data_IF_428240192859
#
_entry.id   IF_428240192859
#
_cell.length_a   1.000
_cell.length_b   1.000
_cell.length_c   1.000
_cell.angle_alpha   90.00
_cell.angle_beta   90.00
_cell.angle_gamma   90.00
#
_symmetry.space_group_name_H-M   'P 1'
#
loop_
_entity.id
_entity.type
_entity.pdbx_description
1 polymer ?
#
# COMPACT_ATOMS: atom_id res chain seq x y z
N UNK A 1 -35.44 -43.21 -6.02
CA UNK A 1 -34.15 -43.66 -6.70
C UNK A 1 -32.64 -42.48 -6.34
N UNK A 2 -31.79 -42.36 -5.81
CA UNK A 2 -31.22 -43.52 -5.04
C UNK A 2 -30.01 -42.85 -4.42
N UNK A 3 -30.36 -43.56 -3.22
CA UNK A 3 -29.06 -42.82 -1.88
C UNK A 3 -27.94 -43.35 -1.97
N UNK A 4 -26.80 -42.98 -2.46
CA UNK A 4 -24.95 -43.13 -2.67
C UNK A 4 -24.77 -43.09 -1.08
N UNK A 5 -24.83 -44.05 -0.32
CA UNK A 5 -23.77 -44.09 0.93
C UNK A 5 -22.47 -44.95 -0.45
N UNK A 6 -21.69 -44.02 0.71
CA UNK A 6 -19.87 -44.32 0.15
C UNK A 6 -19.52 -45.68 0.59
N UNK A 7 -19.65 -46.87 0.22
CA UNK A 7 -19.16 -48.25 1.18
C UNK A 7 -18.14 -48.19 1.38
N UNK A 8 -17.55 -48.14 2.63
CA UNK A 8 -16.40 -47.74 3.39
C UNK A 8 -15.55 -49.01 2.42
N UNK A 9 -14.32 -48.71 1.53
CA UNK A 9 -13.68 -50.04 1.03
C UNK A 9 -12.70 -50.27 2.60
N UNK A 10 -12.95 -51.50 2.85
CA UNK A 10 -12.24 -52.53 3.55
C UNK A 10 -11.18 -52.80 2.89
N UNK A 11 -10.05 -51.61 3.04
CA UNK A 11 -9.08 -52.27 2.71
C UNK A 11 -8.48 -53.21 3.19
N UNK A 12 -8.76 -54.79 2.86
CA UNK A 12 -8.13 -56.04 3.25
C UNK A 12 -7.08 -55.81 3.76
N UNK A 13 -6.82 -55.42 4.88
CA UNK A 13 -4.94 -55.83 5.11
C UNK A 13 -4.34 -56.89 5.31
N UNK A 14 -3.59 -57.53 4.48
CA UNK A 14 -2.96 -58.60 4.47
C UNK A 14 -1.40 -58.42 5.36
N UNK A 15 -1.62 -59.07 6.03
CA UNK A 15 -0.32 -59.63 6.92
C UNK A 15 1.22 -59.17 6.50
N UNK A 16 1.46 -58.56 7.11
CA UNK A 16 2.85 -57.94 6.30
C UNK A 16 4.09 -59.08 6.36
N UNK A 17 4.36 -59.84 7.08
CA UNK A 17 4.79 -61.08 7.37
C UNK A 17 4.88 -61.93 5.63
N UNK A 18 3.50 -62.71 5.52
CA UNK A 18 2.97 -63.80 4.79
C UNK A 18 2.27 -63.25 3.60
N UNK A 19 1.20 -62.24 3.73
CA UNK A 19 0.84 -61.96 2.21
C UNK A 19 -0.71 -62.02 3.11
N UNK A 20 -1.43 -62.76 3.84
CA UNK A 20 -2.46 -63.46 3.44
C UNK A 20 -3.38 -62.53 4.65
N UNK A 21 -4.89 -62.24 3.90
CA UNK A 21 -5.34 -61.40 4.86
C UNK A 21 -6.48 -62.42 6.22
N UNK A 22 -6.74 -61.32 6.83
CA UNK A 22 -7.47 -61.84 8.02
C UNK A 22 -6.69 -61.62 9.16
N UNK A 23 -5.48 -61.59 9.36
CA UNK A 23 -4.34 -61.29 10.43
C UNK A 23 -3.55 -59.87 10.19
N UNK A 24 -2.94 -59.53 11.56
CA UNK A 24 -1.73 -58.38 11.31
C UNK A 24 -0.34 -59.46 11.50
N UNK A 25 0.63 -58.82 11.48
CA UNK A 25 1.87 -59.14 11.53
C UNK A 25 2.24 -59.99 13.00
N UNK A 26 1.44 -59.47 14.03
CA UNK A 26 1.78 -59.95 15.64
C UNK A 26 1.40 -61.06 15.47
N UNK A 27 0.07 -61.38 14.44
CA UNK A 27 -0.97 -62.42 14.94
C UNK A 27 -0.68 -63.97 13.61
N UNK A 28 0.75 -63.74 13.03
CA UNK A 28 0.98 -64.34 12.11
C UNK A 28 1.13 -65.61 12.41
N UNK A 29 0.54 -67.13 12.06
CA UNK A 29 0.55 -68.30 12.60
C UNK A 29 2.11 -68.83 12.66
N UNK A 30 3.00 -68.31 11.20
CA UNK A 30 3.87 -68.59 10.39
C UNK A 30 5.25 -68.32 11.41
N UNK A 31 4.77 -66.92 12.41
CA UNK A 31 6.09 -66.30 13.13
C UNK A 31 6.96 -67.61 14.03
N UNK A 32 6.94 -68.33 14.26
CA UNK A 32 7.08 -69.22 14.76
C UNK A 32 8.95 -70.29 14.10
N UNK A 33 8.34 -70.10 12.77
CA UNK A 33 9.54 -70.86 11.69
C UNK A 33 10.32 -70.29 10.57
N UNK A 34 10.81 -69.17 11.14
CA UNK A 34 12.49 -69.17 9.82
C UNK A 34 12.90 -67.96 10.60
N UNK A 35 14.08 -68.56 11.41
CA UNK A 35 15.09 -67.66 11.85
C UNK A 35 15.95 -67.93 10.18
N UNK A 36 16.20 -67.25 9.57
CA UNK A 36 16.74 -66.86 7.86
C UNK A 36 16.39 -65.46 7.73
N UNK A 37 17.88 -65.08 7.14
CA UNK A 37 18.55 -63.68 6.92
C UNK A 37 18.30 -63.85 5.09
N UNK A 38 17.38 -63.49 4.63
CA UNK A 38 17.31 -63.64 3.03
C UNK A 38 17.72 -62.15 2.17
N UNK A 39 19.39 -62.18 2.38
CA UNK A 39 20.43 -61.15 1.35
C UNK A 39 19.91 -61.42 0.21
N UNK A 40 18.91 -60.30 -0.85
CA UNK A 40 18.92 -60.01 -2.27
C UNK A 40 19.57 -58.76 -2.82
N UNK A 41 20.59 -59.11 -3.05
CA UNK A 41 21.17 -58.24 -3.99
C UNK A 41 21.38 -58.36 -4.95
N UNK A 42 20.94 -57.83 -5.83
CA UNK A 42 21.11 -57.53 -7.60
C UNK A 42 22.03 -56.76 -8.26
N UNK A 43 23.25 -56.88 -8.56
CA UNK A 43 23.98 -56.26 -10.28
C UNK A 43 24.24 -55.01 -10.23
N UNK A 44 25.38 -54.75 -10.46
CA UNK A 44 26.35 -53.75 -11.09
C UNK A 44 27.59 -54.38 -11.25
N UNK A 45 28.13 -54.44 -12.68
CA UNK A 45 30.00 -54.77 -12.99
C UNK A 45 30.68 -53.42 -13.48
N UNK A 46 31.54 -53.33 -12.64
CA UNK A 46 32.48 -52.59 -13.34
C UNK A 46 33.97 -52.92 -12.80
N UNK A 47 34.78 -53.55 -13.69
CA UNK A 47 36.23 -53.20 -14.18
C UNK A 47 37.42 -52.73 -12.94
N UNK A 48 38.12 -53.85 -12.28
CA UNK A 48 39.56 -54.13 -12.27
C UNK A 48 40.61 -52.36 -12.80
N UNK A 49 41.51 -52.41 -11.57
CA UNK A 49 42.76 -51.52 -11.62
C UNK A 49 43.60 -52.01 -10.29
N UNK A 50 44.47 -53.06 -10.91
CA UNK A 50 45.65 -53.34 -10.19
C UNK A 50 46.45 -52.32 -9.69
N UNK A 51 47.33 -52.52 -8.55
CA UNK A 51 48.90 -52.01 -7.94
C UNK A 51 48.89 -50.65 -7.53
N UNK A 52 49.71 -50.29 -6.38
CA UNK A 52 51.30 -50.08 -6.32
C UNK A 52 50.89 -49.97 -4.97
N UNK A 53 52.76 -50.86 -4.31
CA UNK A 53 53.04 -51.17 -3.86
C UNK A 53 53.83 -49.89 -2.95
N UNK A 54 54.35 -49.78 -1.67
CA UNK A 54 55.60 -49.13 -1.32
C UNK A 54 55.46 -49.43 0.12
N UNK A 55 57.32 -50.04 0.52
CA UNK A 55 57.13 -50.88 1.80
C UNK A 55 57.11 -49.63 3.67
N UNK A 56 57.07 -50.95 4.14
CA UNK A 56 57.03 -50.18 5.50
C UNK A 56 58.60 -49.86 6.22
N UNK A 57 58.34 -48.79 6.88
CA UNK A 57 59.56 -48.26 8.10
C UNK A 57 58.80 -48.60 9.72
N UNK A 58 59.32 -49.55 10.23
CA UNK A 58 58.80 -50.07 11.25
C UNK A 58 59.38 -49.36 12.78
N UNK A 59 58.47 -50.21 13.97
CA UNK A 59 59.20 -50.19 15.48
C UNK A 59 57.88 -49.82 16.33
N UNK A 60 57.51 -49.96 17.34
CA UNK A 60 57.15 -50.84 18.04
C UNK A 60 56.11 -51.15 18.97
N UNK A 61 55.25 -52.64 18.68
CA UNK A 61 54.33 -52.66 19.99
C UNK A 61 53.98 -51.94 20.86
N UNK A 62 52.21 -51.71 20.51
CA UNK A 62 51.20 -51.50 21.64
C UNK A 62 49.92 -51.73 21.56
N UNK A 63 49.48 -53.52 21.81
CA UNK A 63 47.94 -53.42 22.59
C UNK A 63 46.68 -54.24 21.81
N UNK A 64 47.15 -55.28 21.48
CA UNK A 64 45.84 -56.27 20.77
C UNK A 64 44.38 -55.79 21.58
N UNK A 65 43.72 -55.16 20.71
CA UNK A 65 42.45 -54.82 21.14
C UNK A 65 41.77 -55.01 20.08
N UNK A 66 40.37 -55.99 19.90
CA UNK A 66 39.91 -56.72 19.06
C UNK A 66 38.51 -55.42 18.72
N UNK A 67 39.00 -55.35 16.84
CA UNK A 67 37.95 -54.26 16.85
C UNK A 67 37.43 -54.82 15.45
N UNK A 68 36.75 -55.96 15.75
CA UNK A 68 36.05 -56.33 14.67
C UNK A 68 34.57 -55.31 14.16
N UNK A 69 34.62 -55.16 12.64
CA UNK A 69 33.69 -54.10 12.42
C UNK A 69 33.18 -52.59 11.69
N UNK A 70 34.58 -52.10 11.01
CA UNK A 70 35.00 -50.68 11.25
C UNK A 70 35.03 -50.87 9.20
N UNK A 71 33.92 -51.42 8.07
CA UNK A 71 34.71 -51.35 6.72
C UNK A 71 32.93 -50.61 6.13
N UNK A 72 32.05 -51.06 7.06
CA UNK A 72 30.81 -50.82 6.21
C UNK A 72 29.99 -49.19 6.56
N UNK A 73 30.04 -49.31 7.63
CA UNK A 73 29.78 -48.09 8.94
C UNK A 73 29.76 -46.39 7.79
N UNK A 74 30.82 -46.08 7.16
CA UNK A 74 31.54 -44.95 6.99
C UNK A 74 30.97 -45.05 5.75
N UNK A 75 30.96 -45.99 5.18
CA UNK A 75 30.52 -45.67 3.47
C UNK A 75 28.82 -45.62 3.27
N UNK A 76 28.24 -46.56 4.01
CA UNK A 76 26.92 -45.93 4.52
C UNK A 76 26.44 -45.01 4.90
N UNK A 77 27.18 -44.09 5.78
CA UNK A 77 26.88 -42.47 5.99
C UNK A 77 26.91 -41.77 5.06
N UNK A 78 28.34 -42.03 4.35
CA UNK A 78 28.43 -41.04 3.37
C UNK A 78 27.33 -41.05 2.11
N UNK A 79 26.47 -42.45 1.49
CA UNK A 79 25.82 -42.96 0.95
C UNK A 79 24.62 -41.99 1.26
N UNK A 80 24.35 -42.05 2.97
CA UNK A 80 22.99 -41.77 3.69
C UNK A 80 23.10 -39.97 3.32
N UNK A 81 23.96 -39.30 3.71
CA UNK A 81 24.40 -37.83 3.40
C UNK A 81 24.20 -37.75 1.89
N UNK A 82 24.45 -38.51 0.92
CA UNK A 82 24.39 -38.09 -0.20
C UNK A 82 23.35 -37.96 -0.82
N UNK A 83 22.63 -39.49 -0.49
CA UNK A 83 20.98 -38.89 -0.53
C UNK A 83 19.95 -38.34 -0.13
N UNK A 84 20.21 -37.91 1.04
CA UNK A 84 19.88 -36.90 1.52
C UNK A 84 19.76 -35.17 1.26
N UNK A 85 21.08 -34.98 0.92
CA UNK A 85 21.63 -34.02 -0.17
C UNK A 85 21.05 -34.01 -1.62
N UNK A 86 20.54 -34.77 -2.30
CA UNK A 86 20.00 -35.40 -3.35
C UNK A 86 18.72 -34.74 -3.49
N UNK A 87 18.06 -35.52 -1.93
CA UNK A 87 16.37 -35.49 -2.33
C UNK A 87 16.38 -33.48 -1.69
N UNK A 88 16.91 -33.46 -0.83
CA UNK A 88 17.00 -31.92 -0.38
C UNK A 88 17.05 -31.09 -1.60
N UNK A 89 17.73 -31.36 -2.51
CA UNK A 89 17.66 -30.24 -3.92
C UNK A 89 16.50 -30.55 -4.67
N UNK A 90 15.80 -31.50 -4.34
CA UNK A 90 14.85 -31.98 -5.52
C UNK A 90 13.29 -31.87 -4.65
N UNK A 91 13.59 -31.61 -3.70
CA UNK A 91 12.46 -31.22 -2.61
C UNK A 91 12.30 -29.72 -3.18
N UNK A 92 13.74 -28.79 -2.59
CA UNK A 92 13.87 -27.50 -3.21
C UNK A 92 13.47 -26.97 -4.20
N UNK A 93 13.68 -27.73 -5.56
CA UNK A 93 13.24 -27.20 -6.88
C UNK A 93 11.80 -27.40 -7.06
N UNK A 94 10.76 -28.36 -6.54
CA UNK A 94 9.90 -28.69 -6.40
C UNK A 94 9.06 -28.03 -5.95
N UNK A 95 9.99 -27.08 -4.72
CA UNK A 95 8.91 -26.04 -3.86
C UNK A 95 9.18 -24.62 -4.68
N UNK A 96 10.62 -24.55 -5.53
CA UNK A 96 10.57 -23.84 -6.43
C UNK A 96 9.67 -23.17 -7.29
N UNK A 97 9.86 -24.97 -8.27
CA UNK A 97 7.93 -24.96 -9.11
C UNK A 97 6.90 -24.31 -8.67
N UNK A 98 6.34 -24.82 -6.91
CA UNK A 98 5.08 -24.30 -7.06
C UNK A 98 4.94 -23.10 -6.52
N UNK A 99 5.95 -22.19 -6.20
CA UNK A 99 5.86 -20.72 -5.72
C UNK A 99 6.20 -20.09 -7.01
N UNK A 100 6.67 -20.41 -8.20
CA UNK A 100 6.77 -19.93 -9.48
C UNK A 100 5.08 -20.57 -10.01
N UNK A 101 4.53 -21.36 -10.16
CA UNK A 101 3.39 -21.63 -10.27
C UNK A 101 1.98 -20.60 -9.78
N UNK A 102 2.28 -20.51 -8.37
CA UNK A 102 1.49 -19.72 -7.61
C UNK A 102 1.60 -18.28 -7.89
N UNK A 103 3.01 -18.22 -8.37
CA UNK A 103 3.33 -16.58 -8.33
C UNK A 103 2.66 -16.00 -10.08
N UNK A 104 2.56 -17.14 -10.96
CA UNK A 104 2.00 -17.02 -12.30
C UNK A 104 0.70 -17.07 -12.49
N UNK A 105 -0.10 -17.65 -11.53
CA UNK A 105 -1.64 -17.79 -11.43
C UNK A 105 -2.09 -16.03 -10.49
N UNK A 106 -1.26 -16.19 -9.53
CA UNK A 106 -1.58 -14.37 -9.11
C UNK A 106 -1.89 -13.47 -9.86
N UNK A 107 0.06 -13.32 -10.76
CA UNK A 107 -0.01 -12.42 -12.08
C UNK A 107 -0.96 -12.69 -12.72
N UNK A 108 -1.57 -13.94 -13.36
CA UNK A 108 -2.91 -14.68 -14.27
C UNK A 108 -4.48 -13.23 -13.59
N UNK A 109 -4.93 -13.79 -12.10
CA UNK A 109 -5.61 -13.09 -11.79
C UNK A 109 -5.58 -11.84 -11.69
N UNK A 110 -4.45 -10.93 -11.01
CA UNK A 110 -3.89 -9.42 -11.15
C UNK A 110 -4.32 -9.11 -12.37
N UNK A 111 -3.87 -9.60 -13.57
CA UNK A 111 -4.61 -9.11 -15.17
C UNK A 111 -5.98 -9.16 -15.43
N UNK A 112 -6.19 -10.54 -15.01
CA UNK A 112 -7.41 -10.76 -15.49
C UNK A 112 -8.32 -9.29 -14.43
N UNK A 113 -8.29 -9.21 -13.16
CA UNK A 113 -8.60 -7.95 -12.48
C UNK A 113 -9.00 -6.48 -12.84
N UNK A 114 -7.41 -6.02 -13.33
CA UNK A 114 -6.97 -5.08 -14.30
C UNK A 114 -8.14 -5.04 -15.90
N UNK A 115 -7.80 -6.12 -16.55
CA UNK A 115 -9.28 -6.45 -17.75
C UNK A 115 -10.21 -5.45 -17.12
N UNK A 116 -11.06 -6.22 -15.85
CA UNK A 116 -11.91 -6.10 -16.04
C UNK A 116 -12.31 -4.66 -15.28
N UNK A 117 -11.66 -3.78 -14.93
CA UNK A 117 -11.30 -2.43 -14.57
C UNK A 117 -11.38 -1.25 -15.40
N UNK A 118 -10.70 -2.08 -16.45
CA UNK A 118 -10.06 -0.85 -17.82
C UNK A 118 -11.80 -0.95 -19.03
N UNK A 119 -12.54 -2.39 -18.52
CA UNK A 119 -13.90 -2.31 -19.66
C UNK A 119 -15.12 -1.81 -18.70
N UNK A 120 -14.70 -1.63 -17.38
CA UNK A 120 -15.63 -1.22 -16.77
C UNK A 120 -15.51 0.50 -16.88
N UNK A 121 -14.42 0.99 -16.89
CA UNK A 121 -14.11 2.51 -16.94
C UNK A 121 -14.28 2.76 -18.44
N UNK A 122 -13.90 2.02 -19.75
CA UNK A 122 -14.73 2.39 -20.98
C UNK A 122 -15.88 2.00 -20.75
N UNK A 123 -16.86 1.16 -20.39
CA UNK A 123 -18.07 1.39 -20.68
C UNK A 123 -18.38 2.73 -19.96
N UNK A 124 -18.33 3.24 -19.17
CA UNK A 124 -18.53 4.57 -18.44
C UNK A 124 -18.08 6.08 -19.33
N UNK A 125 -16.98 5.53 -19.78
CA UNK A 125 -17.12 6.66 -20.89
C UNK A 125 -17.61 6.48 -22.55
N UNK A 126 -17.71 5.32 -22.54
CA UNK A 126 -18.97 5.19 -23.76
C UNK A 126 -19.81 5.73 -23.34
N UNK A 127 -20.64 5.53 -22.40
CA UNK A 127 -21.66 6.28 -21.88
C UNK A 127 -22.08 7.56 -22.32
N UNK A 128 -20.85 7.57 -21.23
CA UNK A 128 -21.13 9.24 -21.04
C UNK A 128 -20.70 9.93 -22.70
N UNK A 129 -20.09 9.46 -23.31
CA UNK A 129 -19.74 9.71 -24.82
C UNK A 129 -21.26 10.02 -25.21
N UNK A 130 -21.98 8.71 -25.21
CA UNK A 130 -23.17 8.76 -26.02
C UNK A 130 -24.26 9.50 -25.11
N UNK A 131 -24.23 10.28 -24.05
CA UNK A 131 -25.08 10.83 -23.49
C UNK A 131 -24.91 12.57 -23.87
N UNK A 132 -23.53 12.43 -24.80
CA UNK A 132 -22.63 13.85 -25.13
C UNK A 132 -23.01 14.43 -26.10
N UNK A 133 -23.24 12.89 -27.33
CA UNK A 133 -23.98 12.95 -28.54
C UNK A 133 -25.44 13.32 -28.53
N UNK A 134 -25.89 12.58 -28.02
CA UNK A 134 -27.34 12.65 -27.69
C UNK A 134 -27.60 14.33 -27.05
N UNK A 135 -27.02 15.02 -25.82
CA UNK A 135 -26.96 16.48 -26.25
C UNK A 135 -26.73 17.22 -27.17
N UNK A 136 -25.90 17.22 -27.49
CA UNK A 136 -24.92 17.39 -28.78
C UNK A 136 -26.12 17.64 -30.18
N UNK A 137 -26.76 16.48 -30.04
CA UNK A 137 -27.92 16.49 -30.92
C UNK A 137 -28.91 17.41 -31.20
N UNK A 138 -29.62 17.29 -29.82
CA UNK A 138 -30.63 17.73 -29.21
C UNK A 138 -30.52 19.56 -29.33
N UNK A 139 -29.04 19.56 -28.82
CA UNK A 139 -28.89 20.97 -28.67
C UNK A 139 -28.44 21.41 -29.78
N UNK A 140 -28.20 20.75 -30.84
CA UNK A 140 -28.00 21.28 -32.44
C UNK A 140 -29.26 21.74 -33.49
N UNK A 141 -30.43 20.28 -33.35
CA UNK A 141 -31.77 20.93 -33.19
C UNK A 141 -32.36 21.62 -32.72
N UNK A 142 -31.96 22.39 -31.62
CA UNK A 142 -32.72 23.42 -30.61
C UNK A 142 -32.13 24.58 -31.91
N UNK A 143 -30.85 24.68 -32.26
CA UNK A 143 -30.08 25.67 -32.61
C UNK A 143 -30.81 26.08 -34.45
N UNK A 144 -31.11 24.90 -34.77
CA UNK A 144 -31.49 25.09 -36.10
C UNK A 144 -33.40 25.63 -35.93
N UNK A 145 -33.86 25.15 -34.51
CA UNK A 145 -34.96 26.14 -34.60
C UNK A 145 -35.42 27.19 -34.41
N UNK A 146 -34.34 27.52 -33.62
CA UNK A 146 -33.86 29.09 -33.45
C UNK A 146 -33.24 29.73 -34.65
N UNK A 147 -32.61 29.44 -35.66
CA UNK A 147 -32.21 30.05 -36.59
C UNK A 147 -33.26 30.02 -37.59
N UNK A 148 -34.05 29.13 -37.99
CA UNK A 148 -35.21 29.32 -38.71
C UNK A 148 -36.63 30.34 -38.15
N UNK A 149 -36.46 30.31 -36.62
CA UNK A 149 -37.32 31.88 -35.86
C UNK A 149 -36.58 32.64 -36.16
N UNK A 150 -35.69 32.88 -36.32
CA UNK A 150 -34.35 34.11 -36.22
C UNK A 150 -34.65 34.88 -37.53
N UNK A 151 -35.17 34.15 -38.29
CA UNK A 151 -35.87 34.93 -39.55
C UNK A 151 -37.26 35.56 -39.66
N UNK A 152 -37.91 35.07 -38.72
CA UNK A 152 -39.06 36.07 -38.62
C UNK A 152 -38.78 36.70 -37.35
N UNK A 153 -38.35 36.39 -35.94
CA UNK A 153 -38.00 37.08 -35.03
C UNK A 153 -36.98 38.37 -35.18
N UNK A 154 -36.10 38.33 -36.51
CA UNK A 154 -34.98 39.15 -36.25
C UNK A 154 -35.64 40.74 -36.87
N UNK A 155 -37.49 40.57 -37.60
CA UNK A 155 -37.56 41.85 -38.10
C UNK A 155 -38.63 42.70 -36.40
N UNK A 156 -39.24 41.54 -35.99
CA UNK A 156 -39.74 41.90 -34.76
C UNK A 156 -38.56 41.99 -33.43
N UNK A 157 -37.87 41.59 -33.35
CA UNK A 157 -36.79 41.93 -32.33
C UNK A 157 -36.23 43.11 -32.93
N UNK A 158 -35.60 43.11 -34.43
CA UNK A 158 -35.33 44.82 -34.22
C UNK A 158 -35.95 45.83 -34.13
N UNK A 159 -37.33 45.76 -33.92
CA UNK A 159 -38.54 46.71 -33.82
C UNK A 159 -38.75 46.94 -32.19
N UNK A 160 -38.36 45.68 -30.98
CA UNK A 160 -38.68 45.48 -30.38
C UNK A 160 -37.12 46.20 -29.32
N UNK A 161 -36.34 46.01 -29.44
CA UNK A 161 -34.82 46.43 -29.37
C UNK A 161 -34.79 48.14 -29.70
N UNK A 162 -35.72 48.83 -30.72
CA UNK A 162 -35.44 50.20 -31.07
C UNK A 162 -36.56 50.76 -30.18
N UNK A 163 -37.86 49.86 -29.41
CA UNK A 163 -38.76 50.08 -28.31
C UNK A 163 -37.86 50.13 -26.91
N UNK A 164 -36.96 48.81 -26.67
CA UNK A 164 -36.36 48.97 -25.78
C UNK A 164 -34.76 50.05 -25.58
N UNK A 165 -34.22 50.51 -26.45
CA UNK A 165 -33.60 51.48 -26.21
C UNK A 165 -34.04 52.56 -26.14
N UNK A 166 -35.55 52.81 -26.48
CA UNK A 166 -36.17 54.10 -26.43
C UNK A 166 -36.84 54.33 -24.38
N UNK A 167 -36.82 52.81 -23.69
CA UNK A 167 -37.69 52.31 -22.99
C UNK A 167 -36.04 52.72 -21.82
N UNK A 168 -35.30 52.38 -22.06
CA UNK A 168 -33.34 52.13 -21.53
C UNK A 168 -33.00 53.76 -21.51
N UNK A 169 -33.17 54.17 -22.14
CA UNK A 169 -32.90 55.93 -22.03
C UNK A 169 -33.90 56.34 -20.90
N UNK A 170 -35.27 55.81 -21.10
CA UNK A 170 -35.79 56.45 -19.96
C UNK A 170 -35.51 55.86 -18.56
N UNK A 171 -35.22 54.90 -18.58
CA UNK A 171 -34.57 53.65 -17.12
C UNK A 171 -33.62 53.79 -16.66
N UNK A 172 -32.18 54.23 -17.72
CA UNK A 172 -30.82 54.82 -17.24
C UNK A 172 -30.79 55.92 -16.10
N UNK A 173 -32.40 57.07 -15.61
CA UNK A 173 -32.58 57.97 -14.95
C UNK A 173 -33.47 56.97 -13.04
N UNK A 174 -33.45 55.35 -13.46
CA UNK A 174 -33.67 54.96 -12.22
C UNK A 174 -33.01 53.66 -11.75
N UNK A 175 -32.02 53.97 -10.99
CA UNK A 175 -31.74 52.48 -9.91
C UNK A 175 -30.63 51.94 -9.53
N UNK A 176 -29.79 52.54 -9.43
CA UNK A 176 -28.31 51.58 -8.84
C UNK A 176 -29.03 51.14 -7.84
N UNK A 177 -29.41 49.93 -7.57
CA UNK A 177 -29.55 48.86 -6.22
C UNK A 177 -28.80 47.75 -6.33
N UNK A 178 -27.64 47.59 -5.53
CA UNK A 178 -26.66 46.33 -5.16
C UNK A 178 -27.87 45.47 -4.93
N UNK A 179 -27.82 44.22 -5.12
CA UNK A 179 -28.50 43.02 -4.41
C UNK A 179 -27.39 41.87 -3.88
N UNK A 180 -27.40 41.73 -2.70
CA UNK A 180 -27.41 41.07 -1.74
C UNK A 180 -27.90 39.54 -1.67
N UNK A 181 -27.78 39.04 -2.50
CA UNK A 181 -28.05 37.71 -2.69
C UNK A 181 -27.31 36.59 -2.51
N UNK A 182 -26.55 35.96 -1.60
CA UNK A 182 -25.39 35.01 -1.56
C UNK A 182 -26.15 33.75 -2.71
N UNK A 183 -25.40 33.47 -3.36
CA UNK A 183 -25.54 32.35 -4.20
C UNK A 183 -25.01 31.07 -3.91
N UNK A 184 -26.47 30.08 -4.30
CA UNK A 184 -26.55 28.84 -4.24
C UNK A 184 -25.08 27.94 -4.38
N UNK A 185 -24.54 28.93 -5.05
CA UNK A 185 -22.79 28.19 -5.39
C UNK A 185 -22.09 28.52 -3.99
N UNK A 186 -22.32 29.49 -3.03
CA UNK A 186 -21.70 29.99 -2.33
C UNK A 186 -21.85 29.36 -0.96
N UNK A 187 -22.89 28.54 -1.18
CA UNK A 187 -24.26 27.81 -0.24
C UNK A 187 -22.72 26.32 0.19
N UNK A 188 -22.73 25.50 -1.44
CA UNK A 188 -22.05 24.41 -1.70
C UNK A 188 -20.70 24.27 -1.18
N UNK A 189 -20.20 25.69 -1.88
CA UNK A 189 -18.61 25.95 -1.52
C UNK A 189 -18.53 26.08 0.27
N UNK A 190 -19.35 26.54 0.79
CA UNK A 190 -19.35 26.74 2.19
C UNK A 190 -19.32 25.32 3.06
N UNK A 191 -20.89 24.22 2.69
CA UNK A 191 -20.75 23.05 3.40
C UNK A 191 -19.90 21.96 2.32
N UNK A 192 -18.91 22.30 1.77
CA UNK A 192 -17.98 20.80 1.26
C UNK A 192 -17.01 21.53 2.03
N UNK A 193 -16.39 22.85 2.41
CA UNK A 193 -15.70 23.52 3.19
C UNK A 193 -15.68 22.86 5.15
N UNK A 194 -17.15 22.41 5.20
CA UNK A 194 -17.77 22.31 6.27
C UNK A 194 -17.35 20.97 6.54
N UNK A 195 -17.61 20.05 5.33
CA UNK A 195 -17.29 18.32 5.34
C UNK A 195 -16.24 18.12 5.44
N UNK A 196 -15.46 18.88 4.49
CA UNK A 196 -13.59 18.90 4.82
C UNK A 196 -13.16 18.66 6.10
N UNK A 197 -13.92 20.64 6.82
CA UNK A 197 -12.86 20.41 8.05
C UNK A 197 -13.65 19.19 9.17
N UNK A 198 -15.00 19.14 9.33
CA UNK A 198 -15.49 17.42 9.85
C UNK A 198 -14.82 16.41 9.20
N UNK A 199 -14.21 16.29 8.52
CA UNK A 199 -13.34 15.03 8.13
C UNK A 199 -11.98 14.97 8.37
N UNK A 200 -11.25 16.69 8.81
CA UNK A 200 -9.72 16.69 9.29
C UNK A 200 -9.89 17.03 10.55
N UNK A 201 -10.89 17.32 11.15
CA UNK A 201 -11.03 17.33 13.00
C UNK A 201 -11.24 15.45 13.05
N UNK A 202 -12.18 14.48 12.40
CA UNK A 202 -12.26 13.05 12.88
C UNK A 202 -10.80 13.01 12.67
N UNK A 203 -9.72 13.18 11.79
CA UNK A 203 -8.49 12.72 11.61
C UNK A 203 -7.56 12.91 12.67
N UNK A 204 -7.69 14.04 13.20
CA UNK A 204 -7.06 14.81 14.39
C UNK A 204 -7.04 14.24 14.93
N UNK A 205 -8.45 13.74 16.08
CA UNK A 205 -8.50 13.02 16.88
C UNK A 205 -7.94 11.66 17.03
N UNK A 206 -7.84 10.82 15.70
CA UNK A 206 -7.34 9.85 15.90
C UNK A 206 -6.16 9.82 15.57
N UNK A 207 -5.27 10.92 15.57
CA UNK A 207 -4.05 10.84 15.41
C UNK A 207 -3.28 11.46 17.15
N UNK A 208 -4.32 11.90 17.41
CA UNK A 208 -4.04 12.45 19.10
C UNK A 208 -4.58 10.83 20.01
N UNK A 209 -5.46 10.17 19.01
CA UNK A 209 -5.35 8.38 19.86
C UNK A 209 -4.13 8.25 20.25
N UNK A 210 -4.22 7.77 18.55
CA UNK A 210 -2.27 7.20 18.17
C UNK A 210 -1.24 7.10 18.69
N UNK A 211 -0.93 8.54 18.80
CA UNK A 211 -0.03 9.09 19.41
C UNK A 211 -0.18 9.03 21.12
N UNK A 212 -1.13 9.20 21.94
CA UNK A 212 -1.79 8.76 23.14
C UNK A 212 -1.25 6.89 23.20
N UNK A 213 -1.76 6.12 22.44
CA UNK A 213 -1.03 4.70 22.53
C UNK A 213 -0.09 4.34 22.57
N UNK A 214 0.87 4.82 21.33
CA UNK A 214 2.61 4.93 21.20
C UNK A 214 2.70 5.21 22.89
N UNK A 215 2.97 6.54 23.37
CA UNK A 215 3.32 7.03 24.46
C UNK A 215 2.99 6.16 25.81
N UNK A 216 2.09 5.43 26.21
CA UNK A 216 1.66 4.50 26.76
C UNK A 216 2.48 3.20 26.40
N UNK A 217 2.59 2.51 25.02
CA UNK A 217 3.68 1.67 25.09
C UNK A 217 4.33 1.76 25.10
N UNK A 218 5.17 3.15 25.15
CA UNK A 218 6.65 3.29 25.78
C UNK A 218 6.88 3.43 26.62
N UNK A 219 5.81 3.71 27.96
CA UNK A 219 6.07 4.04 28.96
C UNK A 219 6.29 2.35 29.76
N UNK A 220 4.53 1.39 29.02
CA UNK A 220 5.37 -0.02 29.69
C UNK A 220 6.67 -0.97 29.22
N UNK A 221 7.17 -0.43 27.86
CA UNK A 221 8.11 -0.94 27.91
C UNK A 221 9.85 -0.44 28.45
N UNK A 222 9.34 0.80 28.70
CA UNK A 222 10.04 1.54 29.62
C UNK A 222 10.21 1.00 31.25
N UNK A 223 9.16 0.61 31.52
CA UNK A 223 8.85 -0.45 32.71
C UNK A 223 9.66 -1.88 32.36
N UNK A 224 8.97 -2.50 31.85
CA UNK A 224 9.20 -4.07 31.17
C UNK A 224 10.85 -3.61 31.67
N UNK A 225 11.86 -3.01 30.63
CA UNK A 225 13.08 -2.46 30.90
C UNK A 225 14.01 -2.70 32.18
N UNK A 226 13.30 -1.63 32.98
CA UNK A 226 13.65 -1.05 34.14
C UNK A 226 13.13 -2.25 35.44
N UNK A 227 12.07 -2.78 35.26
CA UNK A 227 12.33 -4.79 35.69
C UNK A 227 13.13 -5.57 35.33
N UNK A 228 13.47 -5.84 33.82
CA UNK A 228 14.55 -6.96 33.30
C UNK A 228 16.13 -5.92 34.13
N UNK A 229 16.21 -4.89 33.95
CA UNK A 229 17.65 -4.45 34.82
C UNK A 229 17.97 -4.74 36.18
N UNK A 230 16.67 -4.35 36.85
CA UNK A 230 16.74 -4.59 38.50
C UNK A 230 16.70 -6.11 38.84
N UNK A 231 15.98 -7.02 37.77
CA UNK A 231 16.41 -8.58 37.91
C UNK A 231 17.21 -8.80 37.52
N UNK A 232 18.48 -8.33 36.69
CA UNK A 232 19.89 -8.61 36.34
C UNK A 232 20.83 -7.77 37.21
N UNK A 233 20.69 -7.35 38.01
CA UNK A 233 21.19 -6.24 39.19
C UNK A 233 21.89 -6.87 40.14
N UNK A 234 23.09 -7.05 39.93
CA UNK A 234 24.34 -7.80 40.63
C UNK A 234 24.06 -7.18 42.34
N UNK A 235 24.12 -8.37 43.18
CA UNK A 235 23.54 -8.46 44.53
C UNK A 235 22.04 -8.80 44.99
N UNK A 236 21.23 -9.47 43.61
CA UNK A 236 19.75 -9.59 43.51
C UNK A 236 19.82 -11.03 44.23
N UNK A 237 19.79 -10.83 45.41
CA UNK A 237 19.45 -12.62 45.94
C UNK A 237 18.05 -13.35 45.87
N UNK A 238 17.57 -12.78 44.24
CA UNK A 238 16.12 -13.45 43.81
C UNK A 238 16.79 -14.05 42.33
N UNK A 239 18.15 -14.35 42.50
CA UNK A 239 18.65 -14.99 41.60
C UNK A 239 18.99 -16.39 41.64
N UNK A 240 18.39 -17.40 40.90
CA UNK A 240 18.46 -19.01 40.36
C UNK A 240 18.78 -19.60 41.75
N UNK A 241 17.40 -20.50 41.27
CA UNK A 241 17.27 -22.46 42.36
C UNK A 241 18.26 -22.87 41.94
N UNK A 242 19.85 -22.74 42.02
CA UNK A 242 20.75 -23.96 41.45
C UNK A 242 19.70 -24.92 42.64
N UNK A 243 19.55 -26.19 41.67
CA UNK A 243 18.99 -27.46 42.31
C UNK A 243 20.30 -28.09 42.46
N UNK A 244 20.85 -28.21 43.85
CA UNK A 244 21.86 -29.16 44.42
C UNK A 244 21.07 -29.98 45.44
N UNK A 245 21.46 -31.20 44.98
CA UNK A 245 20.50 -32.20 45.86
C UNK A 245 21.10 -32.16 47.28
N UNK A 246 20.24 -31.38 48.10
CA UNK A 246 20.26 -31.31 49.55
C UNK A 246 20.44 -32.28 50.30
N UNK A 247 21.14 -33.19 50.91
CA UNK A 247 21.33 -34.32 52.38
C UNK A 247 20.28 -33.71 52.96
N UNK A 248 19.26 -34.38 54.00
CA UNK A 248 19.06 -34.33 55.12
C UNK A 248 17.40 -33.04 54.83
N UNK A 249 16.44 -33.69 55.27
CA UNK A 249 15.08 -32.88 55.58
C UNK A 249 15.13 -32.09 57.17
N UNK A 250 15.41 -30.64 57.01
CA UNK A 250 14.59 -30.26 57.85
C UNK A 250 13.09 -29.77 57.65
N UNK A 251 12.23 -29.38 58.76
CA UNK A 251 10.68 -29.26 58.59
C UNK A 251 11.06 -27.99 59.22
N UNK A 252 10.73 -26.87 57.88
CA UNK A 252 10.13 -25.17 58.18
C UNK A 252 8.78 -25.38 57.66
N UNK A 253 8.10 -25.20 58.46
CA UNK A 253 6.50 -24.53 58.46
C UNK A 253 6.83 -23.45 57.72
N UNK A 254 6.86 -23.56 56.63
CA UNK A 254 6.46 -22.63 55.47
C UNK A 254 5.36 -22.45 55.51
N UNK A 255 4.03 -21.32 55.70
CA UNK A 255 2.85 -21.25 55.57
C UNK A 255 2.65 -20.83 53.72
N UNK A 256 2.33 -22.21 53.59
CA UNK A 256 1.68 -22.41 52.04
C UNK A 256 1.16 -21.87 51.26
N UNK A 257 1.24 -20.22 50.69
CA UNK A 257 1.16 -19.58 50.11
C UNK A 257 0.46 -20.11 48.61
N UNK A 258 -0.61 -20.46 48.17
CA UNK A 258 -1.04 -21.03 47.17
C UNK A 258 -0.97 -20.21 46.08
N UNK A 259 -0.26 -20.22 44.96
CA UNK A 259 0.14 -19.08 43.61
C UNK A 259 -1.29 -19.45 43.33
N UNK A 260 -2.17 -17.90 43.11
CA UNK A 260 -2.96 -18.10 42.39
C UNK A 260 -2.80 -18.58 40.44
N UNK A 261 -3.38 -19.59 40.71
CA UNK A 261 -3.14 -20.15 38.93
C UNK A 261 -3.97 -18.78 38.36
N UNK A 262 -2.97 -18.65 37.35
CA UNK A 262 -3.18 -17.46 36.52
C UNK A 262 -4.01 -18.29 35.39
N UNK A 263 -4.85 -18.01 34.47
CA UNK A 263 -5.95 -18.50 33.76
C UNK A 263 -4.49 -19.25 32.84
N UNK A 264 -5.27 -20.36 32.24
CA UNK A 264 -4.13 -20.95 31.06
C UNK A 264 -4.00 -19.75 29.94
N UNK A 265 -2.80 -19.31 29.67
CA UNK A 265 -2.33 -18.97 28.23
C UNK A 265 -2.90 -19.43 27.34
N UNK A 266 -4.09 -18.85 26.93
CA UNK A 266 -4.12 -19.68 25.78
C UNK A 266 -3.46 -19.48 24.17
N UNK A 267 -2.74 -20.25 23.53
CA UNK A 267 -2.08 -19.43 23.25
C UNK A 267 -2.76 -19.60 21.63
N UNK A 268 -3.48 -20.32 21.12
CA UNK A 268 -4.26 -20.28 20.55
C UNK A 268 -5.26 -19.00 20.45
N UNK A 269 -5.97 -18.29 21.06
CA UNK A 269 -6.71 -17.01 21.09
C UNK A 269 -5.13 -15.66 21.19
N UNK A 270 -4.34 -16.10 21.47
CA UNK A 270 -3.54 -14.77 21.48
C UNK A 270 -2.95 -15.10 19.89
N UNK A 271 -2.70 -16.13 19.42
CA UNK A 271 -2.24 -15.92 17.67
C UNK A 271 -3.53 -15.46 16.83
N UNK A 272 -4.87 -15.91 17.39
CA UNK A 272 -5.78 -14.98 16.66
C UNK A 272 -6.32 -13.21 16.84
N UNK A 273 -5.84 -13.16 18.44
CA UNK A 273 -6.03 -11.82 18.43
C UNK A 273 -4.55 -10.86 17.34
N UNK A 274 -3.20 -11.38 17.16
CA UNK A 274 -2.29 -10.88 16.56
C UNK A 274 -2.77 -10.97 15.36
N UNK A 275 -3.47 -11.95 14.64
CA UNK A 275 -3.93 -12.45 13.26
C UNK A 275 -4.89 -11.07 12.97
N UNK A 276 -5.76 -10.67 14.06
CA UNK A 276 -6.79 -9.48 13.96
C UNK A 276 -6.29 -8.26 13.84
N UNK A 277 -5.27 -8.15 14.55
CA UNK A 277 -4.46 -7.34 14.30
C UNK A 277 -3.99 -6.18 13.17
N UNK A 278 -2.85 -7.75 12.53
CA UNK A 278 -2.31 -7.78 11.29
C UNK A 278 -3.59 -6.99 10.71
N UNK A 279 -4.96 -7.52 10.46
CA UNK A 279 -5.97 -7.65 9.57
C UNK A 279 -6.23 -5.92 9.60
N UNK A 280 -6.30 -5.21 10.87
CA UNK A 280 -6.98 -4.55 11.06
C UNK A 280 -5.52 -2.98 10.60
N UNK A 281 -4.63 -3.27 10.95
CA UNK A 281 -3.62 -2.82 10.48
C UNK A 281 -2.99 -2.58 8.63
N UNK A 282 -3.36 -4.12 8.19
CA UNK A 282 -3.53 -4.03 6.91
C UNK A 282 -4.88 -2.92 5.82
N UNK A 283 -6.21 -2.95 6.58
CA UNK A 283 -7.35 -2.37 6.38
C UNK A 283 -6.63 -0.38 6.46
N UNK A 284 -6.23 -0.16 7.79
CA UNK A 284 -5.63 0.93 7.84
C UNK A 284 -4.60 1.57 6.57
N UNK A 285 -3.59 0.71 5.92
CA UNK A 285 -2.72 1.16 4.86
C UNK A 285 -3.32 1.08 4.08
N UNK A 286 -4.71 -0.16 3.44
CA UNK A 286 -5.28 0.34 2.38
C UNK A 286 -5.95 1.58 2.42
N UNK A 287 -6.97 1.76 3.51
CA UNK A 287 -7.83 3.03 3.67
C UNK A 287 -6.37 4.12 3.56
N UNK A 288 -5.58 4.22 3.99
CA UNK A 288 -4.70 5.70 3.77
C UNK A 288 -4.08 5.55 2.72
N UNK A 289 -3.79 4.73 1.70
CA UNK A 289 -3.42 4.57 0.47
C UNK A 289 -4.79 4.82 -0.78
N UNK A 290 -6.01 4.75 0.24
CA UNK A 290 -7.06 5.28 -1.21
C UNK A 290 -7.73 6.98 -1.04
N UNK A 291 -7.36 7.32 0.39
CA UNK A 291 -6.74 8.23 0.58
C UNK A 291 -6.22 9.50 0.10
N UNK A 292 -4.83 9.14 0.30
CA UNK A 292 -3.17 9.69 -0.49
C UNK A 292 -3.99 9.85 -2.20
N UNK A 293 -4.22 8.97 -2.69
CA UNK A 293 -4.42 8.51 -4.18
C UNK A 293 -5.81 9.28 -4.31
N UNK A 294 -6.31 9.63 -3.72
CA UNK A 294 -7.83 10.12 -4.10
C UNK A 294 -7.43 12.11 -4.29
N UNK A 295 -6.54 12.18 -2.62
CA UNK A 295 -6.38 13.68 -2.98
C UNK A 295 -5.62 14.23 -4.10
N UNK A 296 -4.33 12.88 -4.08
CA UNK A 296 -3.81 13.40 -5.45
C UNK A 296 -4.43 13.53 -6.34
N UNK A 297 -5.61 12.91 -6.96
CA UNK A 297 -6.72 13.24 -8.34
C UNK A 297 -6.62 14.13 -8.22
N UNK A 298 -7.30 14.84 -7.27
CA UNK A 298 -7.94 16.22 -6.80
C UNK A 298 -6.70 17.50 -6.89
N UNK A 299 -5.77 17.22 -6.43
CA UNK A 299 -4.48 17.77 -6.63
C UNK A 299 -4.52 18.08 -8.54
N UNK A 300 -4.62 16.81 -9.00
CA UNK A 300 -4.45 17.00 -10.68
C UNK A 300 -5.13 17.39 -11.43
N UNK A 301 -6.58 17.47 -10.77
CA UNK A 301 -7.84 18.28 -11.52
C UNK A 301 -7.85 19.51 -10.91
N UNK A 302 -7.14 19.79 -9.83
CA UNK A 302 -7.19 21.46 -9.61
C UNK A 302 -5.86 21.77 -10.40
N UNK A 303 -5.22 21.44 -10.94
CA UNK A 303 -3.75 22.13 -11.85
C UNK A 303 -4.46 22.23 -13.17
N UNK A 304 -4.92 21.46 -13.52
CA UNK A 304 -5.54 21.37 -15.14
C UNK A 304 -6.55 22.78 -15.15
N UNK A 305 -7.28 22.46 -14.20
CA UNK A 305 -8.31 23.80 -13.81
C UNK A 305 -7.69 25.02 -14.03
N UNK A 306 -6.84 25.37 -12.98
CA UNK A 306 -5.63 26.54 -13.08
C UNK A 306 -4.72 26.51 -14.36
N UNK A 307 -4.79 25.49 -15.08
CA UNK A 307 -4.06 25.27 -16.68
C UNK A 307 -5.12 26.48 -17.77
N UNK A 308 -6.46 25.64 -17.46
CA UNK A 308 -7.46 26.02 -18.32
C UNK A 308 -7.94 27.50 -17.92
N UNK A 309 -7.94 27.97 -16.47
CA UNK A 309 -7.91 29.28 -16.17
C UNK A 309 -6.77 30.10 -17.12
N UNK A 310 -5.63 29.90 -17.12
CA UNK A 310 -4.44 30.42 -17.36
C UNK A 310 -4.46 30.96 -18.85
N UNK A 311 -4.68 29.48 -19.72
CA UNK A 311 -4.78 29.79 -21.31
C UNK A 311 -6.07 30.29 -21.25
N UNK A 312 -7.31 30.49 -20.45
CA UNK A 312 -8.32 31.39 -21.23
C UNK A 312 -7.91 33.01 -20.65
N UNK A 313 -7.25 33.02 -19.34
CA UNK A 313 -6.59 34.70 -19.45
C UNK A 313 -5.55 34.61 -20.34
N UNK A 314 -5.11 34.18 -20.88
CA UNK A 314 -3.92 34.06 -21.77
C UNK A 314 -4.70 34.94 -23.01
N UNK A 315 -5.98 33.74 -23.12
CA UNK A 315 -6.80 34.26 -24.73
C UNK A 315 -7.58 35.48 -24.36
N UNK A 316 -7.90 35.88 -23.64
CA UNK A 316 -8.78 37.31 -22.69
C UNK A 316 -7.66 38.07 -22.97
N UNK A 317 -6.22 38.02 -22.75
CA UNK A 317 -5.26 39.33 -23.24
C UNK A 317 -6.20 40.01 -24.21
N UNK A 318 -5.86 41.58 -24.29
CA UNK A 318 -6.70 41.81 -25.73
C UNK A 318 -5.87 41.94 -26.45
N UNK A 319 -5.45 41.12 -27.84
CA UNK A 319 -5.27 41.92 -28.71
C UNK A 319 -5.15 43.88 -28.73
N UNK A 320 -4.13 44.53 -28.22
CA UNK A 320 -3.85 45.82 -28.11
C UNK A 320 -4.21 46.46 -29.75
N UNK A 321 -5.56 46.60 -29.75
CA UNK A 321 -5.44 47.06 -30.80
C UNK A 321 -4.80 48.29 -31.53
N UNK A 322 -4.49 48.57 -32.61
CA UNK A 322 -3.15 50.12 -32.04
C UNK A 322 -4.02 51.25 -32.55
N UNK A 323 -5.25 51.28 -31.93
CA UNK A 323 -6.73 51.85 -32.54
C UNK A 323 -6.11 53.75 -31.47
N UNK A 324 -5.54 53.19 -30.40
CA UNK A 324 -5.16 54.21 -29.53
C UNK A 324 -4.21 55.11 -29.57
N UNK A 325 -2.97 54.56 -30.15
CA UNK A 325 -1.97 54.76 -30.81
C UNK A 325 -1.84 55.29 -32.15
N UNK A 326 -3.06 54.86 -33.00
CA UNK A 326 -3.36 55.90 -33.87
C UNK A 326 -4.19 56.84 -33.87
N UNK A 327 -4.99 56.94 -32.74
CA UNK A 327 -5.77 57.87 -32.65
C UNK A 327 -5.29 59.61 -32.49
N UNK A 328 -3.69 59.09 -31.16
CA UNK A 328 -2.82 59.96 -30.73
C UNK A 328 -2.30 60.57 -31.87
N UNK A 329 -2.01 60.06 -33.12
CA UNK A 329 -1.03 60.13 -34.18
C UNK A 329 -2.44 60.93 -35.08
N UNK A 330 -3.34 60.86 -35.08
CA UNK A 330 -3.98 62.14 -36.00
C UNK A 330 -4.49 63.21 -35.02
N UNK A 331 -4.24 62.95 -33.45
CA UNK A 331 -4.31 64.67 -32.93
C UNK A 331 -3.30 65.02 -32.93
N UNK A 332 -1.89 64.79 -33.31
CA UNK A 332 -0.67 65.64 -33.13
C UNK A 332 -0.43 66.13 -34.99
N UNK A 333 -1.35 66.04 -35.80
CA UNK A 333 -0.72 66.73 -37.06
C UNK A 333 -1.24 67.96 -36.75
N UNK A 334 -2.30 68.43 -35.96
CA UNK A 334 -3.10 70.01 -36.36
C UNK A 334 -2.52 70.33 -35.56
N UNK A 335 -0.84 71.43 -35.60
CA UNK A 335 -0.62 72.47 -34.84
C UNK A 335 0.59 72.93 -35.30
N UNK A 336 1.19 73.25 -36.67
CA UNK A 336 1.91 74.14 -37.20
C UNK A 336 2.34 75.44 -36.42
N UNK A 337 2.92 75.77 -35.28
CA UNK A 337 3.64 77.12 -35.29
C UNK A 337 4.82 77.17 -34.13
N UNK A 338 6.37 77.96 -34.61
CA UNK A 338 7.29 78.10 -34.17
C UNK A 338 7.15 78.76 -32.69
N UNK A 339 8.31 78.43 -31.82
CA UNK A 339 8.75 79.58 -30.71
C UNK A 339 10.06 80.44 -31.07
N UNK A 340 9.36 81.86 -31.45
CA UNK A 340 10.02 82.84 -30.81
C UNK A 340 10.34 82.95 -29.53
N UNK A 341 11.74 82.83 -29.53
CA UNK A 341 12.49 83.26 -28.12
C UNK A 341 11.99 84.12 -27.69
N UNK A 342 12.22 85.34 -26.36
CA UNK A 342 12.63 86.15 -26.09
C UNK A 342 13.12 86.02 -24.99
N UNK A 343 14.99 86.45 -24.40
CA UNK A 343 15.62 86.51 -23.36
C UNK A 343 15.50 87.41 -22.38
N UNK A 344 15.95 87.67 -21.29
CA UNK A 344 16.19 88.71 -20.14
C UNK A 344 17.08 88.03 -19.25
N UNK A 345 18.19 88.45 -18.51
CA UNK A 345 18.56 88.72 -17.37
C UNK A 345 18.75 88.14 -16.59
N UNK A 346 19.81 87.02 -15.83
CA UNK A 346 21.02 87.86 -14.69
C UNK A 346 20.15 88.28 -13.75
N UNK A 347 20.84 87.68 -12.53
CA UNK A 347 21.21 88.19 -11.87
C UNK A 347 21.41 86.98 -10.45
N UNK A 348 22.93 86.95 -9.95
CA UNK A 348 24.08 86.09 -9.35
C UNK A 348 23.22 85.85 -7.68
N UNK A 349 23.61 85.12 -6.99
CA UNK A 349 23.41 84.90 -5.29
C UNK A 349 22.72 84.14 -5.09
N UNK A 350 23.31 82.73 -3.99
CA UNK A 350 24.50 82.87 -3.11
C UNK A 350 24.06 82.30 -1.93
N UNK A 351 24.40 81.86 -1.17
CA UNK A 351 24.53 81.63 0.30
C UNK A 351 24.20 79.55 0.63
N UNK A 352 25.14 78.96 1.10
CA UNK A 352 25.23 77.78 1.62
C UNK A 352 24.21 78.11 3.39
N UNK A 353 23.17 77.12 3.34
CA UNK A 353 23.32 76.71 4.69
C UNK A 353 22.88 75.04 5.19
N UNK A 354 23.82 74.38 5.76
CA UNK A 354 23.30 73.32 6.35
C UNK A 354 23.06 73.39 7.71
N UNK A 355 22.31 72.47 8.28
CA UNK A 355 21.94 72.22 9.65
C UNK A 355 20.79 71.60 9.62
N UNK A 356 20.03 69.71 10.16
CA UNK A 356 20.42 69.19 11.59
C UNK A 356 19.64 69.81 12.66
N UNK A 357 19.48 68.75 12.45
CA UNK A 357 18.55 68.04 14.29
C UNK A 357 17.17 68.49 14.22
N UNK A 358 16.32 68.03 15.38
CA UNK A 358 16.14 67.06 16.34
C UNK A 358 14.42 67.29 16.73
N UNK A 359 14.43 66.14 17.29
CA UNK A 359 14.53 65.33 18.02
C UNK A 359 13.80 63.70 18.32
#
# INVERSE_FOLDING_TARGET
>A
MASNMATSSSIIRTCYNCGQPGHFARSCPLRLQSGQTNTNTAIVPAQNSQVVTVPAGGAPYGNFGYNFGGGLKPRVENLEATVATIKARHDAEMEREKIKHEEEERKKREKEDEERRREAKKEREELHEQMSKALGGKLDAVKELLEKKKGSENDEVAKLRAELELLRKGQAQATNVASTSESEYDKYQKAMSEEKARSEKRFAAMEEEIARLKKANAETLGAVETWKAEALRPGNKRGGVAVTPSPVPRSRMRTRYTPVVSPPFDKEQAKQAMADQEHEIELLKEWRLRELNGRRKAEQELEKLKEQMANLEVKKTPMTTNLRSRLDKVATVDKGKKPVTPGLSKWESGVQCSVSGRS
#
